data_IF_258114681142
#
_entry.id   IF_258114681142
#
_cell.length_a   1.000
_cell.length_b   1.000
_cell.length_c   1.000
_cell.angle_alpha   90.00
_cell.angle_beta   90.00
_cell.angle_gamma   90.00
#
_symmetry.space_group_name_H-M   'P 1'
#
loop_
_entity.id
_entity.type
_entity.pdbx_description
1 polymer ?
#
# COMPACT_ATOMS: atom_id res chain seq x y z
N UNK A 1 -7.67 -17.60 -6.12
CA UNK A 1 -6.69 -16.72 -5.34
C UNK A 1 -7.05 -16.81 -3.56
N UNK A 2 -6.27 -17.34 -2.47
CA UNK A 2 -6.87 -17.25 -0.88
C UNK A 2 -7.15 -15.47 -0.87
N UNK A 3 -7.86 -15.33 0.06
CA UNK A 3 -8.54 -14.41 0.94
C UNK A 3 -7.23 -13.41 1.32
N UNK A 4 -6.06 -13.99 2.13
CA UNK A 4 -5.23 -13.51 2.36
C UNK A 4 -3.91 -13.20 1.49
N UNK A 5 -4.19 -13.73 -0.19
CA UNK A 5 -3.27 -13.17 -1.45
C UNK A 5 -3.59 -11.72 -1.70
N UNK A 6 -5.28 -11.65 -1.48
CA UNK A 6 -5.80 -10.30 -2.00
C UNK A 6 -5.07 -8.75 -1.44
N UNK A 7 -4.56 -9.29 0.54
CA UNK A 7 -4.39 -8.54 1.84
C UNK A 7 -3.17 -8.02 1.64
N UNK A 8 -1.84 -9.09 0.70
CA UNK A 8 -0.72 -8.80 0.90
C UNK A 8 -0.47 -7.51 0.59
N UNK A 9 0.53 -6.76 1.25
CA UNK A 9 0.92 -5.23 1.06
C UNK A 9 1.36 -5.54 -0.60
N UNK A 10 1.41 -4.63 -1.13
CA UNK A 10 2.09 -4.55 -2.43
C UNK A 10 3.81 -4.78 -2.82
N UNK A 11 4.49 -4.19 -1.75
CA UNK A 11 6.07 -4.47 -2.10
C UNK A 11 6.37 -6.41 -1.60
N UNK A 12 5.72 -7.01 -0.62
CA UNK A 12 5.76 -8.36 -0.62
C UNK A 12 5.03 -8.93 -2.17
N UNK A 13 4.19 -8.19 -2.72
CA UNK A 13 3.57 -9.00 -3.95
C UNK A 13 4.51 -8.85 -5.45
N UNK A 14 5.09 -7.58 -5.01
CA UNK A 14 6.43 -7.38 -6.29
C UNK A 14 7.89 -8.62 -5.88
N UNK A 15 8.13 -8.06 -4.67
CA UNK A 15 9.29 -9.19 -4.00
C UNK A 15 8.60 -10.83 -4.60
N UNK A 16 8.05 -11.36 -3.88
CA UNK A 16 7.28 -12.49 -4.31
C UNK A 16 7.47 -12.85 -6.33
N UNK A 17 6.71 -11.58 -6.79
CA UNK A 17 6.54 -11.75 -8.15
C UNK A 17 4.96 -12.36 -8.25
N UNK A 18 4.23 -11.76 -7.58
CA UNK A 18 2.88 -12.51 -7.80
C UNK A 18 2.08 -11.40 -8.60
N UNK A 19 2.84 -10.28 -9.05
CA UNK A 19 2.12 -9.07 -10.24
C UNK A 19 3.19 -8.94 -11.01
N UNK A 20 3.04 -8.68 -12.08
CA UNK A 20 4.09 -8.17 -13.51
C UNK A 20 4.82 -6.91 -13.02
N UNK A 21 6.06 -7.17 -13.17
CA UNK A 21 7.57 -6.20 -12.63
C UNK A 21 8.21 -5.89 -14.01
N UNK A 22 8.29 -4.54 -14.11
CA UNK A 22 9.77 -3.95 -14.84
C UNK A 22 10.79 -3.50 -14.03
N UNK A 23 11.96 -3.54 -14.36
CA UNK A 23 13.12 -2.95 -13.81
C UNK A 23 13.23 -2.20 -14.87
N UNK A 24 13.13 -1.08 -13.93
CA UNK A 24 13.66 0.77 -14.39
C UNK A 24 15.11 0.81 -13.92
N UNK A 25 16.18 0.87 -14.85
CA UNK A 25 17.39 1.12 -14.58
C UNK A 25 18.05 2.51 -14.65
N UNK A 26 18.68 2.88 -14.05
CA UNK A 26 19.41 4.62 -14.06
C UNK A 26 21.09 4.47 -13.80
N UNK A 27 22.11 4.23 -14.59
CA UNK A 27 23.07 4.38 -14.51
C UNK A 27 23.98 5.43 -14.45
N UNK A 28 23.62 6.87 -14.72
CA UNK A 28 23.93 7.44 -14.69
C UNK A 28 24.67 8.32 -13.65
N UNK A 29 24.95 7.85 -12.62
CA UNK A 29 26.01 8.28 -11.37
C UNK A 29 26.77 6.83 -11.00
N UNK A 30 26.65 5.69 -11.82
CA UNK A 30 27.78 4.84 -11.81
C UNK A 30 26.81 2.85 -11.50
N UNK A 31 27.36 2.56 -11.20
CA UNK A 31 26.77 1.10 -10.88
C UNK A 31 25.48 0.57 -10.47
N UNK A 32 25.01 -0.28 -10.96
CA UNK A 32 23.63 -0.88 -11.12
C UNK A 32 23.76 -1.05 -9.38
N UNK A 33 22.43 0.20 -8.66
CA UNK A 33 21.76 -0.09 -7.50
C UNK A 33 20.63 -0.57 -7.60
N UNK A 34 20.41 -1.76 -8.22
CA UNK A 34 18.85 -1.99 -8.18
C UNK A 34 19.06 -2.87 -6.77
N UNK A 35 18.25 -2.49 -5.76
CA UNK A 35 17.72 -3.28 -4.32
C UNK A 35 17.69 -4.59 -4.45
N UNK A 36 17.69 -5.46 -3.53
CA UNK A 36 17.16 -7.03 -3.48
C UNK A 36 15.48 -7.21 -3.55
N UNK A 37 15.07 -7.78 -4.14
CA UNK A 37 13.13 -8.11 -4.48
C UNK A 37 12.93 -7.69 -2.65
N UNK A 38 13.04 -7.95 -1.47
CA UNK A 38 12.80 -8.36 -0.42
C UNK A 38 13.36 -7.16 0.55
N UNK A 39 14.06 -6.21 -0.37
CA UNK A 39 14.69 -4.86 0.47
C UNK A 39 12.94 -3.70 0.60
N UNK A 40 12.29 -4.04 1.51
CA UNK A 40 11.01 -3.12 1.96
C UNK A 40 11.71 -1.74 2.05
N UNK A 41 12.55 -1.53 2.08
CA UNK A 41 13.42 -0.04 2.84
C UNK A 41 13.44 1.08 1.70
N UNK A 42 14.26 -0.16 0.66
CA UNK A 42 14.68 0.52 -0.81
C UNK A 42 13.44 0.50 -1.36
N UNK A 43 12.23 -0.17 -1.45
CA UNK A 43 11.27 0.16 -2.37
C UNK A 43 10.02 0.94 -1.35
N UNK A 44 10.59 1.37 -0.31
CA UNK A 44 9.70 2.23 0.58
C UNK A 44 10.14 3.62 0.04
N UNK A 45 11.26 4.09 0.35
CA UNK A 45 11.86 5.00 0.40
C UNK A 45 12.73 5.59 -0.97
N UNK A 46 12.67 4.83 -1.76
CA UNK A 46 13.32 5.40 -2.80
C UNK A 46 14.64 5.75 -3.14
N UNK A 47 15.42 4.70 -2.04
CA UNK A 47 16.34 5.67 -1.85
C UNK A 47 17.91 5.24 -3.07
N UNK A 48 17.49 4.18 -4.03
CA UNK A 48 17.93 3.96 -5.03
C UNK A 48 17.70 4.23 -5.98
N UNK A 49 18.17 4.69 -7.59
CA UNK A 49 18.02 4.42 -8.93
C UNK A 49 17.10 3.94 -9.42
N UNK A 50 17.73 2.73 -9.68
CA UNK A 50 17.43 1.38 -10.33
C UNK A 50 16.26 1.04 -9.19
N UNK A 51 15.26 0.52 -9.80
CA UNK A 51 13.94 -0.01 -9.12
C UNK A 51 12.95 -0.78 -9.89
N UNK A 52 12.39 -1.57 -9.41
CA UNK A 52 11.10 -2.31 -9.64
C UNK A 52 10.12 -1.60 -9.67
N UNK A 53 9.28 -1.13 -10.76
CA UNK A 53 7.98 -1.22 -10.85
C UNK A 53 7.22 -1.67 -11.24
N UNK A 54 5.83 -1.74 -10.84
CA UNK A 54 4.87 -3.02 -10.83
C UNK A 54 4.00 -2.22 -12.58
N UNK A 55 3.99 -3.17 -13.14
CA UNK A 55 3.39 -3.06 -14.61
C UNK A 55 2.07 -2.92 -14.73
N UNK A 56 1.28 -1.31 -14.48
CA UNK A 56 -0.23 -1.60 -14.46
C UNK A 56 -0.76 -2.28 -15.06
N UNK A 57 -1.69 -3.42 -15.20
CA UNK A 57 -2.27 -3.97 -16.07
C UNK A 57 -3.76 -3.43 -16.08
N UNK A 58 -3.99 -2.07 -15.55
CA UNK A 58 -5.58 -1.95 -14.98
C UNK A 58 -6.14 -2.59 -14.39
N UNK A 59 -5.88 -3.73 -14.03
CA UNK A 59 -6.75 -4.76 -13.14
C UNK A 59 -5.81 -4.65 -11.52
N UNK A 60 -6.82 -3.89 -10.58
CA UNK A 60 -6.44 -3.74 -8.91
C UNK A 60 -6.54 -5.29 -8.55
N UNK A 61 -5.24 -5.74 -8.48
CA UNK A 61 -4.72 -6.89 -7.93
C UNK A 61 -4.31 -6.58 -6.59
N UNK A 62 -4.20 -5.59 -5.77
CA UNK A 62 -4.06 -5.51 -4.36
C UNK A 62 -5.30 -4.17 -3.67
N UNK A 63 -5.61 -4.17 -2.09
CA UNK A 63 -6.13 -3.20 -1.71
C UNK A 63 -5.08 -2.10 -1.22
N UNK A 64 -4.01 -1.77 -1.77
CA UNK A 64 -2.87 -1.23 -1.30
C UNK A 64 -3.52 0.49 -1.94
N UNK A 65 -2.75 1.08 -1.72
CA UNK A 65 -2.84 2.89 -1.91
C UNK A 65 -2.19 2.58 -3.31
N UNK A 66 -1.26 2.08 -3.52
CA UNK A 66 -0.21 1.96 -4.96
C UNK A 66 -1.57 1.40 -5.94
N UNK A 67 -2.04 0.63 -5.70
CA UNK A 67 -2.68 0.00 -6.74
C UNK A 67 -4.61 0.67 -6.89
N UNK A 68 -5.05 1.35 -5.97
CA UNK A 68 -6.15 2.10 -5.97
C UNK A 68 -5.80 3.47 -6.11
N UNK A 69 -4.44 3.88 -7.19
CA UNK A 69 -4.42 5.46 -7.19
C UNK A 69 -3.67 6.00 -5.92
N UNK A 70 -2.90 6.55 -5.89
CA UNK A 70 -1.77 7.73 -5.25
C UNK A 70 -2.85 8.99 -5.44
N UNK A 71 -3.73 9.39 -6.29
CA UNK A 71 -4.27 10.31 -6.61
C UNK A 71 -6.22 11.09 -6.03
N UNK A 72 -6.29 10.62 -5.16
CA UNK A 72 -7.60 11.04 -4.48
C UNK A 72 -7.21 10.97 -2.62
N UNK A 73 -7.25 11.92 -2.31
CA UNK A 73 -7.82 12.69 -0.87
C UNK A 73 -8.66 11.65 -0.41
N UNK A 74 -9.57 11.47 -0.93
CA UNK A 74 -10.62 10.18 -0.40
C UNK A 74 -10.20 8.65 -0.64
N UNK A 75 -9.61 8.89 0.43
CA UNK A 75 -9.22 7.52 1.16
C UNK A 75 -10.71 6.56 0.89
N UNK A 76 -10.12 5.41 -0.13
CA UNK A 76 -11.07 4.30 -0.65
C UNK A 76 -12.68 4.07 0.60
N UNK A 77 -13.72 3.79 0.08
CA UNK A 77 -14.92 3.36 1.06
C UNK A 77 -14.90 2.40 2.09
N UNK A 78 -14.18 1.54 1.68
CA UNK A 78 -13.91 0.96 2.90
C UNK A 78 -13.01 1.06 4.37
N UNK A 79 -12.26 2.43 3.94
CA UNK A 79 -11.25 3.09 5.37
C UNK A 79 -12.24 4.24 5.63
N UNK A 80 -13.02 5.12 4.43
CA UNK A 80 -13.93 6.07 5.62
C UNK A 80 -15.35 5.04 6.33
N UNK A 81 -15.88 3.79 6.21
CA UNK A 81 -16.45 2.94 6.50
C UNK A 81 -15.89 3.06 7.80
N UNK A 82 -14.90 2.26 8.18
CA UNK A 82 -13.93 2.03 9.21
C UNK A 82 -13.62 3.25 9.99
N UNK A 83 -13.62 4.72 9.77
CA UNK A 83 -13.21 5.52 10.48
C UNK A 83 -14.67 6.33 10.89
N UNK A 84 -15.65 6.16 9.86
CA UNK A 84 -17.50 6.65 10.61
C UNK A 84 -17.79 5.40 12.08
N UNK A 85 -17.55 4.17 11.62
CA UNK A 85 -17.50 3.69 12.91
C UNK A 85 -16.39 3.60 13.98
N UNK A 86 -15.15 4.13 14.16
CA UNK A 86 -14.38 4.23 15.23
C UNK A 86 -14.79 5.74 16.17
N UNK A 87 -15.81 6.74 15.06
CA UNK A 87 -15.99 7.55 15.42
C UNK A 87 -17.83 7.56 16.41
N UNK A 88 -18.50 6.84 15.51
CA UNK A 88 -19.57 6.38 16.30
C UNK A 88 -19.80 5.69 17.47
N UNK A 89 -18.57 4.75 17.86
CA UNK A 89 -17.91 4.15 19.12
C UNK A 89 -17.31 5.06 20.07
N UNK A 90 -16.49 6.28 20.15
CA UNK A 90 -16.16 7.28 20.22
C UNK A 90 -17.02 8.09 20.86
N UNK A 91 -18.53 8.34 20.55
CA UNK A 91 -19.67 8.98 20.70
C UNK A 91 -20.48 8.68 21.62
N UNK A 92 -20.73 7.00 21.15
CA UNK A 92 -21.45 6.19 22.41
C UNK A 92 -20.40 6.05 23.68
N UNK A 93 -19.46 5.94 23.33
CA UNK A 93 -18.62 6.05 25.17
C UNK A 93 -18.90 6.94 25.42
N UNK A 94 -18.44 8.55 25.22
CA UNK A 94 -18.52 9.64 25.57
C UNK A 94 -19.92 10.24 26.25
N UNK A 95 -21.12 9.44 25.14
CA UNK A 95 -22.20 9.66 26.27
C UNK A 95 -22.83 9.15 27.21
N UNK A 96 -21.96 7.11 27.60
CA UNK A 96 -22.54 6.66 28.55
C UNK A 96 -21.01 7.19 29.81
N UNK A 97 -20.03 7.63 29.23
CA UNK A 97 -19.24 8.41 30.41
C UNK A 97 -20.06 9.70 30.80
N UNK A 98 -20.86 10.35 29.69
CA UNK A 98 -21.45 11.35 30.35
C UNK A 98 -22.73 11.31 31.25
N UNK A 99 -23.32 10.07 31.20
CA UNK A 99 -24.62 9.44 31.89
C UNK A 99 -24.54 8.81 33.30
N UNK A 100 -23.49 8.39 33.13
CA UNK A 100 -22.65 7.50 34.72
C UNK A 100 -21.92 8.41 35.46
N UNK A 101 -21.92 10.13 35.78
CA UNK A 101 -21.46 10.71 36.19
C UNK A 101 -22.88 11.90 36.96
#
# INVERSE_FOLDING_TARGET
MSRTDKTKPMWVKLAHRDVAVVEKHDHRAGPCDLPDPFDHVAFTRLTTRCRREFLDTGTRVCCCPMCHAWDYPDRTEPQRRRRERRKSKMADRAWAQNYDN
#
